data_IF_189911769843
#
_entry.id   IF_189911769843
#
_cell.length_a   1.000
_cell.length_b   1.000
_cell.length_c   1.000
_cell.angle_alpha   90.00
_cell.angle_beta   90.00
_cell.angle_gamma   90.00
#
_symmetry.space_group_name_H-M   'P 1'
#
loop_
_entity.id
_entity.type
_entity.pdbx_description
1 polymer ?
#
# COMPACT_ATOMS: atom_id res chain seq x y z
N UNK A 1 17.11 10.66 -10.83
CA UNK A 1 16.41 10.73 -11.75
C UNK A 1 15.65 9.54 -11.00
N UNK A 2 14.24 9.59 -11.51
CA UNK A 2 13.22 8.48 -11.55
C UNK A 2 13.17 7.90 -12.39
N UNK A 3 12.87 6.44 -12.50
CA UNK A 3 12.51 5.32 -14.13
C UNK A 3 11.28 4.26 -13.39
N UNK A 4 10.51 4.41 -14.96
CA UNK A 4 9.72 3.34 -14.74
C UNK A 4 9.84 1.71 -15.46
N UNK A 5 9.69 0.82 -14.32
CA UNK A 5 10.68 -0.33 -15.18
C UNK A 5 9.60 -1.85 -14.75
N UNK A 6 9.30 -2.39 -15.47
CA UNK A 6 8.94 -3.81 -15.49
C UNK A 6 9.48 -4.34 -14.30
N UNK A 7 9.16 -5.09 -13.50
CA UNK A 7 9.73 -6.33 -12.47
C UNK A 7 8.43 -7.26 -12.64
N UNK A 8 8.76 -8.28 -12.00
CA UNK A 8 8.29 -9.62 -11.81
C UNK A 8 7.90 -9.71 -10.26
N UNK A 9 6.71 -10.77 -10.19
CA UNK A 9 5.97 -10.30 -8.80
C UNK A 9 6.79 -11.65 -8.09
N UNK A 10 7.60 -12.80 -8.68
CA UNK A 10 8.49 -13.42 -8.18
C UNK A 10 9.83 -13.52 -7.51
N UNK A 11 10.12 -12.04 -7.47
CA UNK A 11 11.10 -11.97 -6.80
C UNK A 11 10.97 -10.36 -6.47
N UNK A 12 9.35 -9.84 -6.04
CA UNK A 12 9.16 -8.83 -4.92
C UNK A 12 10.27 -8.62 -3.74
N UNK A 13 10.39 -9.56 -3.29
CA UNK A 13 11.25 -9.92 -2.25
C UNK A 13 12.67 -9.21 -1.73
N UNK A 14 12.65 -9.36 -3.60
CA UNK A 14 14.72 -8.48 -3.87
C UNK A 14 14.81 -7.17 -4.00
N UNK A 15 13.15 -7.00 -4.80
CA UNK A 15 13.60 -5.47 -5.31
C UNK A 15 12.01 -4.58 -4.53
N UNK A 16 10.92 -4.99 -4.06
CA UNK A 16 10.15 -4.08 -2.59
C UNK A 16 11.31 -4.14 -1.60
N UNK A 17 11.87 -3.48 -1.33
CA UNK A 17 12.65 -3.62 0.02
C UNK A 17 13.07 -1.95 0.21
N UNK A 18 12.98 -1.79 1.12
CA UNK A 18 13.88 -0.23 1.43
C UNK A 18 14.52 -0.54 2.93
N UNK A 19 15.99 0.22 1.96
CA UNK A 19 17.61 -0.08 2.54
C UNK A 19 17.24 0.66 3.97
N UNK A 20 16.57 1.78 4.22
CA UNK A 20 16.52 2.79 5.52
C UNK A 20 15.93 1.97 6.42
N UNK A 21 16.55 1.50 7.68
CA UNK A 21 15.90 1.35 8.83
C UNK A 21 14.74 2.25 9.40
N UNK A 22 13.72 1.41 9.77
CA UNK A 22 12.75 2.06 9.67
C UNK A 22 12.34 1.90 11.56
N UNK A 23 12.14 2.81 12.40
CA UNK A 23 10.63 2.94 13.69
C UNK A 23 9.79 1.93 13.27
N UNK A 24 9.42 1.79 12.01
CA UNK A 24 7.78 1.66 12.12
C UNK A 24 7.66 0.07 12.76
N UNK A 25 6.84 -0.06 12.99
CA UNK A 25 6.04 -1.63 14.10
C UNK A 25 5.94 -2.48 13.22
N UNK A 26 6.80 -3.67 13.42
CA UNK A 26 6.76 -4.83 12.76
C UNK A 26 6.02 -5.21 12.10
N UNK A 27 4.44 -5.10 12.97
CA UNK A 27 3.10 -5.92 12.39
C UNK A 27 2.91 -4.76 11.21
N UNK A 28 3.40 -3.71 10.48
CA UNK A 28 3.12 -3.17 9.73
C UNK A 28 4.58 -3.16 8.64
N UNK A 29 5.32 -4.03 8.97
CA UNK A 29 6.50 -4.12 7.67
C UNK A 29 6.21 -5.55 6.77
N UNK A 30 6.72 -5.42 5.98
CA UNK A 30 6.39 -6.33 4.84
C UNK A 30 6.25 -6.05 3.49
N UNK A 31 5.41 -7.16 2.54
CA UNK A 31 4.89 -6.52 1.39
C UNK A 31 3.24 -7.35 1.73
N UNK A 32 2.80 -6.13 1.11
CA UNK A 32 0.90 -6.64 1.12
C UNK A 32 0.64 -6.38 0.09
N UNK A 33 -0.69 -7.54 -0.72
CA UNK A 33 -1.34 -7.88 -2.06
C UNK A 33 -3.11 -7.04 -1.68
N UNK A 34 -3.07 -6.38 -2.53
CA UNK A 34 -4.20 -5.52 -2.55
C UNK A 34 -5.23 -6.57 -2.90
N UNK A 35 -6.04 -7.34 -2.21
CA UNK A 35 -6.88 -8.30 -2.70
C UNK A 35 -8.32 -7.98 -2.91
N UNK A 36 -9.02 -8.08 -4.58
CA UNK A 36 -10.53 -7.63 -4.28
C UNK A 36 -10.24 -5.81 -4.91
N UNK A 37 -8.65 -5.10 -4.84
CA UNK A 37 -8.71 -3.61 -5.14
C UNK A 37 -9.60 -3.51 -6.86
N UNK A 38 -10.29 -2.41 -6.96
CA UNK A 38 -10.70 -2.50 -8.20
C UNK A 38 -9.88 -1.59 -9.13
N UNK A 39 -8.81 -0.65 -8.89
CA UNK A 39 -7.88 -0.19 -9.54
C UNK A 39 -6.55 -0.89 -9.63
N UNK A 40 -6.10 -0.45 -10.84
CA UNK A 40 -4.96 -1.53 -11.37
C UNK A 40 -3.66 -1.18 -10.78
N UNK A 41 -3.67 -1.75 -9.44
CA UNK A 41 -2.27 -1.50 -8.19
C UNK A 41 -2.75 -2.85 -7.67
N UNK A 42 -1.50 -3.60 -7.17
CA UNK A 42 -1.61 -4.90 -6.51
C UNK A 42 -0.84 -5.14 -5.10
N UNK A 43 -0.15 -4.33 -5.28
CA UNK A 43 1.05 -4.95 -4.22
C UNK A 43 1.55 -3.30 -3.86
N UNK A 44 2.30 -3.14 -1.97
CA UNK A 44 2.67 -1.96 -1.83
C UNK A 44 3.10 -2.79 -0.47
N UNK A 45 4.55 -1.94 -0.05
CA UNK A 45 4.83 -1.51 1.35
C UNK A 45 4.53 -0.93 2.19
N UNK A 46 4.61 -0.50 4.11
CA UNK A 46 4.31 0.50 4.12
C UNK A 46 6.13 1.13 4.78
N UNK A 47 6.81 -0.14 4.36
CA UNK A 47 8.42 0.73 4.79
C UNK A 47 8.78 2.00 4.06
N UNK A 48 8.25 2.66 3.04
CA UNK A 48 9.06 3.50 2.51
C UNK A 48 7.91 4.54 3.02
N UNK A 49 7.50 4.72 3.98
CA UNK A 49 6.61 5.55 4.32
C UNK A 49 7.41 6.42 5.95
N UNK A 50 6.96 8.07 5.92
CA UNK A 50 7.74 8.63 7.17
C UNK A 50 7.00 8.17 8.39
N UNK A 51 7.25 7.60 9.02
CA UNK A 51 7.01 7.25 10.70
C UNK A 51 7.16 8.60 11.65
N UNK A 52 5.58 8.71 12.41
CA UNK A 52 6.12 9.38 12.99
C UNK A 52 5.55 8.64 14.36
N UNK A 53 5.96 7.96 15.64
CA UNK A 53 5.51 7.33 16.38
C UNK A 53 5.24 8.21 17.22
N UNK A 54 5.14 9.20 17.65
CA UNK A 54 4.44 10.25 18.80
C UNK A 54 3.43 10.17 18.44
N UNK A 55 2.80 10.61 16.97
CA UNK A 55 1.51 10.84 16.70
C UNK A 55 1.02 9.63 16.20
N UNK A 56 1.15 8.34 16.08
CA UNK A 56 1.25 6.85 15.19
C UNK A 56 0.72 7.22 14.01
N UNK A 57 1.54 8.13 13.39
CA UNK A 57 1.37 8.43 11.83
C UNK A 57 2.16 8.00 10.94
N UNK A 58 1.96 7.46 9.89
CA UNK A 58 2.44 6.94 8.63
C UNK A 58 2.10 8.26 7.39
N UNK A 59 3.32 8.33 6.27
CA UNK A 59 2.95 9.07 5.42
C UNK A 59 3.33 7.81 4.44
N UNK A 60 3.16 7.91 3.26
CA UNK A 60 3.33 6.34 2.57
C UNK A 60 2.59 7.47 1.42
N UNK A 61 4.19 7.54 0.19
CA UNK A 61 3.64 8.21 -1.14
C UNK A 61 3.59 7.41 -2.28
N UNK A 62 2.76 7.12 -3.16
CA UNK A 62 2.32 6.47 -3.97
C UNK A 62 2.92 6.26 -4.99
N UNK A 63 3.93 7.62 -5.23
CA UNK A 63 4.91 7.50 -6.20
C UNK A 63 6.24 7.42 -6.16
N UNK A 64 6.46 6.92 -4.68
CA UNK A 64 7.84 6.85 -4.30
C UNK A 64 8.35 5.18 -4.91
N UNK A 65 9.75 4.93 -4.81
CA UNK A 65 10.52 3.86 -5.47
C UNK A 65 10.11 3.11 -4.38
N UNK A 66 10.07 1.83 -5.45
CA UNK A 66 10.06 0.29 -4.74
C UNK A 66 8.86 0.47 -3.53
N UNK A 67 7.68 1.14 -3.78
CA UNK A 67 6.83 1.76 -2.59
C UNK A 67 5.60 0.72 -3.25
N UNK A 68 4.90 0.55 -4.47
CA UNK A 68 4.00 0.44 -5.12
C UNK A 68 4.36 -0.01 -6.43
N UNK A 69 3.43 -1.14 -6.72
CA UNK A 69 3.01 -1.53 -7.94
C UNK A 69 1.59 -1.23 -8.57
N UNK A 70 2.01 -1.56 -10.26
CA UNK A 70 0.62 -1.15 -10.99
C UNK A 70 0.89 -2.04 -12.16
N UNK A 71 -0.53 -2.39 -12.86
CA UNK A 71 -0.72 -3.27 -13.84
C UNK A 71 -0.11 -2.87 -14.92
N UNK A 72 0.55 -3.45 -16.03
CA UNK A 72 1.12 -3.44 -17.03
C UNK A 72 0.37 -2.61 -18.29
N UNK A 73 -1.07 -3.07 -18.35
CA UNK A 73 -1.97 -2.68 -18.91
C UNK A 73 -2.02 -0.74 -19.40
N UNK A 74 -2.84 -0.16 -20.03
CA UNK A 74 -2.88 0.93 -20.01
C UNK A 74 -3.83 1.61 -18.98
N UNK A 75 -4.26 0.99 -18.31
CA UNK A 75 -5.11 1.38 -17.22
C UNK A 75 -4.07 1.43 -16.02
N UNK A 76 -3.28 0.77 -15.78
CA UNK A 76 -2.14 0.69 -14.46
C UNK A 76 -1.03 2.16 -14.69
N UNK A 77 -0.97 2.16 -16.43
CA UNK A 77 0.29 3.35 -16.80
C UNK A 77 -0.43 4.55 -16.55
N UNK A 78 -1.93 4.65 -17.13
CA UNK A 78 -2.79 5.88 -16.75
C UNK A 78 -2.75 6.32 -14.73
N UNK A 79 -2.80 5.46 -14.22
CA UNK A 79 -2.96 5.22 -12.77
C UNK A 79 -1.77 5.57 -12.31
N UNK A 80 -0.21 5.17 -12.71
CA UNK A 80 0.92 5.69 -12.50
C UNK A 80 1.27 6.97 -12.93
N UNK A 81 0.39 7.18 -13.85
CA UNK A 81 0.52 9.01 -14.22
C UNK A 81 -0.08 9.96 -13.60
N UNK A 82 -1.19 9.68 -12.95
CA UNK A 82 -1.91 10.47 -12.36
C UNK A 82 -1.68 10.51 -10.64
N UNK A 83 -0.79 9.08 -10.34
CA UNK A 83 -0.53 9.38 -8.76
C UNK A 83 0.92 9.96 -8.97
N UNK A 84 1.93 10.16 -10.40
CA UNK A 84 2.69 11.53 -9.97
C UNK A 84 2.66 12.84 -10.39
N UNK A 85 1.18 12.56 -11.04
CA UNK A 85 1.17 13.70 -11.30
C UNK A 85 0.88 14.76 -10.33
N UNK A 86 -0.14 14.04 -9.56
CA UNK A 86 -0.69 14.47 -8.36
C UNK A 86 -0.39 14.49 -6.69
N UNK A 87 1.18 13.62 -6.80
CA UNK A 87 1.88 13.09 -5.56
C UNK A 87 1.03 12.71 -4.69
N UNK A 88 -0.09 11.98 -5.19
CA UNK A 88 -0.64 11.42 -4.17
C UNK A 88 0.19 10.23 -2.96
N UNK A 89 -0.28 10.84 -1.53
CA UNK A 89 0.54 10.49 -0.02
C UNK A 89 -0.86 10.33 0.13
N UNK A 90 -0.83 8.75 1.11
CA UNK A 90 -1.80 8.56 2.08
C UNK A 90 -1.31 9.07 3.21
N UNK A 91 -2.14 9.51 4.37
CA UNK A 91 -1.82 9.66 5.69
C UNK A 91 -2.39 8.71 6.45
N UNK A 92 -1.99 7.73 7.01
CA UNK A 92 -2.35 6.54 7.53
C UNK A 92 -2.07 6.50 9.74
N UNK A 93 -3.28 7.00 9.95
CA UNK A 93 -3.23 7.55 11.24
C UNK A 93 -3.92 6.43 12.55
N UNK A 94 -2.90 6.05 13.10
CA UNK A 94 -3.21 4.61 13.67
C UNK A 94 -3.52 4.63 14.95
N UNK A 95 -4.57 3.77 15.83
CA UNK A 95 -5.30 3.81 17.32
C UNK A 95 -3.83 3.36 17.98
N UNK A 96 -3.84 3.04 19.05
CA UNK A 96 -2.90 2.68 20.36
C UNK A 96 -2.37 1.15 19.69
N UNK A 97 -3.71 0.21 19.62
CA UNK A 97 -3.21 -1.03 18.92
C UNK A 97 -2.87 -1.54 18.32
N UNK A 98 -2.53 -0.70 17.08
CA UNK A 98 -2.21 -0.82 15.76
C UNK A 98 -3.45 -1.87 15.16
N UNK A 99 -4.47 -1.65 15.40
CA UNK A 99 -5.58 -2.36 15.25
C UNK A 99 -6.37 -1.95 13.75
N UNK A 100 -6.59 -0.43 14.08
CA UNK A 100 -7.47 0.53 13.44
C UNK A 100 -6.72 1.15 12.90
N UNK A 101 -6.97 2.42 11.66
CA UNK A 101 -6.01 3.40 10.81
C UNK A 101 -7.35 4.25 10.22
N UNK A 102 -7.20 5.21 10.29
CA UNK A 102 -7.98 6.43 9.32
C UNK A 102 -6.79 6.66 8.39
N UNK A 103 -7.36 6.65 7.17
CA UNK A 103 -6.51 7.02 6.05
C UNK A 103 -7.16 8.46 5.58
N UNK A 104 -6.41 8.78 5.38
CA UNK A 104 -6.57 10.78 4.59
C UNK A 104 -5.45 10.92 3.17
N UNK A 105 -6.18 10.96 2.52
CA UNK A 105 -5.46 11.24 1.04
C UNK A 105 -4.67 12.66 0.99
N UNK A 106 -4.25 12.58 0.33
CA UNK A 106 -2.94 13.72 0.16
C UNK A 106 -3.02 13.74 -1.29
N UNK A 107 -3.99 14.29 -2.03
CA UNK A 107 -3.35 15.18 -3.32
C UNK A 107 -3.50 16.73 -3.61
N UNK A 108 -2.22 17.03 -4.52
CA UNK A 108 -1.46 18.17 -4.79
C UNK A 108 -0.82 18.75 -3.29
N UNK A 109 -0.72 18.28 -2.49
CA UNK A 109 -0.25 18.39 -1.01
C UNK A 109 -1.30 18.66 -0.40
N UNK A 110 -2.59 18.39 -0.50
CA UNK A 110 -3.81 18.84 0.65
C UNK A 110 -4.56 17.80 0.79
N UNK A 111 -5.10 17.72 2.48
CA UNK A 111 -5.35 16.33 2.83
C UNK A 111 -7.16 16.52 2.41
N UNK A 112 -7.12 15.52 1.76
CA UNK A 112 -8.64 15.69 1.85
C UNK A 112 -9.36 15.64 2.61
N UNK A 113 -10.95 16.38 2.49
CA UNK A 113 -11.73 16.41 4.00
C UNK A 113 -12.23 15.41 3.90
N UNK A 114 -12.60 14.65 5.03
CA UNK A 114 -13.61 13.36 5.53
C UNK A 114 -14.89 12.81 4.97
N UNK A 115 -15.29 14.44 4.82
CA UNK A 115 -16.71 14.79 3.74
C UNK A 115 -16.61 14.34 2.50
N UNK A 116 -15.78 14.42 1.50
CA UNK A 116 -15.50 13.92 0.33
C UNK A 116 -14.72 12.51 0.47
N UNK A 117 -13.94 12.25 1.45
CA UNK A 117 -13.06 10.63 1.59
C UNK A 117 -12.94 10.44 3.07
N UNK A 118 -13.52 9.32 3.42
CA UNK A 118 -13.18 8.61 4.87
C UNK A 118 -12.90 7.06 4.52
N UNK A 119 -11.38 6.92 4.55
CA UNK A 119 -11.07 5.75 4.68
C UNK A 119 -10.48 4.94 5.37
N UNK A 120 -10.91 3.96 5.90
CA UNK A 120 -10.21 3.34 7.22
C UNK A 120 -9.70 2.26 6.74
N UNK A 121 -8.88 1.33 7.39
CA UNK A 121 -8.07 0.13 7.94
C UNK A 121 -8.32 -0.61 9.15
N UNK A 122 -8.44 -1.85 8.85
CA UNK A 122 -9.03 -2.45 10.13
C UNK A 122 -8.55 -4.06 10.26
N UNK A 123 -7.75 -4.20 11.13
CA UNK A 123 -6.83 -5.76 11.16
C UNK A 123 -8.31 -7.08 11.46
N UNK A 124 -7.85 -8.10 10.44
CA UNK A 124 -8.93 -8.64 10.70
C UNK A 124 -8.21 -10.26 11.77
N UNK A 125 -6.81 -10.19 11.84
CA UNK A 125 -6.42 -11.56 12.38
C UNK A 125 -6.37 -11.63 13.96
N UNK A 126 -7.38 -12.43 14.19
CA UNK A 126 -6.82 -12.76 15.86
C UNK A 126 -5.73 -12.87 16.36
N UNK A 127 -4.60 -13.45 15.35
CA UNK A 127 -3.29 -13.80 16.04
C UNK A 127 -2.46 -12.20 16.45
N UNK A 128 -2.93 -11.15 15.50
CA UNK A 128 -2.05 -10.37 15.89
C UNK A 128 -0.80 -10.09 15.38
N UNK A 129 -0.99 -10.97 13.87
CA UNK A 129 0.62 -10.80 13.19
C UNK A 129 0.93 -9.44 11.93
N UNK A 130 -0.73 -8.77 11.90
CA UNK A 130 -1.25 -7.77 11.01
C UNK A 130 -0.56 -8.79 9.28
N UNK A 131 -1.14 -9.80 9.55
CA UNK A 131 -0.80 -10.52 7.94
C UNK A 131 -2.75 -10.44 7.21
N UNK A 132 -3.59 -9.73 7.52
CA UNK A 132 -4.99 -9.28 6.94
C UNK A 132 -5.73 -7.94 7.26
N UNK A 133 -5.52 -6.96 6.60
CA UNK A 133 -6.07 -5.81 6.73
C UNK A 133 -7.35 -5.46 6.29
N UNK A 134 -8.58 -5.10 6.08
CA UNK A 134 -10.01 -4.58 5.43
C UNK A 134 -9.61 -3.24 5.20
N UNK A 135 -9.32 -3.56 4.46
CA UNK A 135 -9.80 -1.29 3.35
C UNK A 135 -10.95 -1.51 3.63
N UNK A 136 -11.85 -0.13 4.04
CA UNK A 136 -12.73 0.36 3.60
C UNK A 136 -12.77 2.23 3.12
N UNK A 137 -13.35 2.13 2.29
CA UNK A 137 -13.49 3.27 1.45
C UNK A 137 -14.80 4.36 1.10
N UNK A 138 -14.95 5.27 2.09
CA UNK A 138 -16.45 5.74 2.02
C UNK A 138 -16.64 7.27 1.50
N UNK A 139 -17.22 7.43 0.83
CA UNK A 139 -17.03 8.62 -0.30
C UNK A 139 -18.74 10.01 0.53
N UNK A 140 -18.38 11.10 0.02
CA UNK A 140 -19.88 12.03 0.05
C UNK A 140 -20.11 11.85 1.85
N UNK A 141 -19.67 11.48 2.73
CA UNK A 141 -20.23 11.17 4.26
C UNK A 141 -21.07 10.08 4.39
N UNK A 142 -20.25 8.74 3.35
CA UNK A 142 -20.64 7.41 3.44
C UNK A 142 -21.89 7.39 2.48
N UNK A 143 -22.29 8.24 1.93
CA UNK A 143 -23.39 7.74 0.51
C UNK A 143 -22.73 6.99 -0.67
N UNK A 144 -21.44 6.29 -0.25
CA UNK A 144 -20.74 5.54 -0.89
C UNK A 144 -19.89 4.66 -0.15
N UNK A 145 -20.42 3.41 -0.05
CA UNK A 145 -19.19 2.34 0.51
C UNK A 145 -18.87 1.69 -0.82
N UNK A 146 -18.08 1.77 -1.35
CA UNK A 146 -17.65 1.24 -2.46
C UNK A 146 -16.32 0.82 -2.70
N UNK A 147 -15.64 -0.20 -3.53
CA UNK A 147 -14.36 0.10 -3.30
C UNK A 147 -13.37 -0.38 -2.25
N UNK A 148 -13.94 -0.82 -1.19
CA UNK A 148 -13.07 -1.34 -0.12
C UNK A 148 -12.58 -2.83 -0.70
N UNK A 149 -11.00 -3.71 -0.35
CA UNK A 149 -10.35 -4.36 -0.44
C UNK A 149 -9.86 -5.15 0.68
N UNK A 150 -9.18 -6.15 0.66
CA UNK A 150 -8.27 -6.78 1.92
C UNK A 150 -6.99 -6.62 1.46
N UNK A 151 -6.17 -5.97 2.41
CA UNK A 151 -4.45 -5.91 2.02
C UNK A 151 -4.24 -7.36 2.42
N UNK A 152 -3.46 -8.05 1.85
CA UNK A 152 -3.04 -9.82 2.57
C UNK A 152 -1.34 -9.45 2.73
N UNK A 153 -0.89 -9.46 4.16
CA UNK A 153 0.47 -9.88 3.98
C UNK A 153 1.13 -10.48 3.11
N UNK A 154 2.08 -10.42 1.96
CA UNK A 154 2.77 -11.71 1.04
C UNK A 154 4.45 -11.72 1.43
N UNK A 155 4.44 -11.00 2.10
CA UNK A 155 6.25 -11.42 2.74
C UNK A 155 6.34 -10.12 4.15
N UNK A 156 6.73 -11.09 5.04
CA UNK A 156 6.70 -10.95 6.51
C UNK A 156 7.85 -9.35 6.79
N UNK A 157 8.63 -9.04 7.61
CA UNK A 157 9.42 -8.52 8.31
C UNK A 157 10.98 -8.75 8.04
N UNK A 158 10.78 -10.03 7.91
CA UNK A 158 11.88 -11.13 7.41
C UNK A 158 12.18 -11.49 6.31
N UNK A 159 11.70 -10.81 5.42
CA UNK A 159 10.99 -11.26 3.77
C UNK A 159 11.21 -12.81 3.60
N UNK A 160 10.36 -13.41 4.11
CA UNK A 160 10.01 -14.56 3.96
C UNK A 160 8.69 -14.43 3.58
N UNK A 161 7.96 -15.48 2.73
CA UNK A 161 6.95 -15.74 1.68
C UNK A 161 5.82 -16.12 2.38
N UNK A 162 4.85 -15.27 2.42
CA UNK A 162 3.89 -16.17 3.93
C UNK A 162 3.18 -16.87 2.61
N UNK A 163 2.48 -17.75 3.50
CA UNK A 163 1.06 -19.06 2.79
C UNK A 163 0.17 -18.42 2.23
N UNK A 164 -0.12 -17.04 2.40
CA UNK A 164 -0.99 -16.25 1.44
C UNK A 164 -0.32 -16.20 -0.06
N UNK A 165 0.81 -16.22 0.06
CA UNK A 165 1.74 -15.41 -1.22
C UNK A 165 1.25 -17.13 -1.91
N UNK A 166 1.74 -18.25 -1.79
CA UNK A 166 1.41 -19.34 -2.76
C UNK A 166 -0.19 -19.59 -3.25
N UNK A 167 -1.10 -19.01 -2.07
CA UNK A 167 -2.62 -19.14 -2.88
C UNK A 167 -2.66 -18.06 -3.84
N UNK A 168 -2.00 -16.58 -4.24
CA UNK A 168 -1.89 -16.04 -4.69
C UNK A 168 -1.39 -15.96 -6.48
N UNK A 169 -0.27 -16.73 -6.15
CA UNK A 169 0.67 -16.66 -7.66
C UNK A 169 0.15 -17.26 -9.11
N UNK A 170 -0.93 -18.08 -8.73
CA UNK A 170 -1.42 -19.02 -10.06
C UNK A 170 -2.24 -17.45 -10.32
N UNK A 171 -2.88 -16.60 -9.54
CA UNK A 171 -4.30 -15.63 -9.88
C UNK A 171 -3.74 -14.82 -10.13
N UNK A 172 -3.00 -13.90 -10.09
CA UNK A 172 -2.42 -12.46 -10.05
C UNK A 172 -0.93 -12.38 -11.17
N UNK A 173 -1.40 -11.20 -12.35
CA UNK A 173 0.23 -11.12 -13.15
C UNK A 173 0.95 -11.03 -12.50
N UNK A 174 2.13 -11.63 -13.54
CA UNK A 174 3.45 -11.56 -12.89
C UNK A 174 4.07 -10.76 -13.08
N UNK A 175 3.94 -9.67 -13.60
CA UNK A 175 4.46 -8.79 -14.26
C UNK A 175 3.69 -7.46 -14.13
N UNK A 176 4.61 -6.32 -12.65
CA UNK A 176 4.46 -5.01 -12.92
C UNK A 176 5.00 -4.19 -13.32
N UNK A 177 4.65 -2.64 -13.11
CA UNK A 177 5.19 -1.55 -13.45
C UNK A 177 6.05 -0.81 -12.02
N UNK A 178 6.98 -0.59 -11.79
CA UNK A 178 7.14 -0.13 -10.84
C UNK A 178 7.80 0.97 -10.97
N UNK A 179 8.14 2.26 -10.04
CA UNK A 179 8.79 3.39 -10.05
C UNK A 179 10.04 2.82 -9.08
N UNK A 180 11.39 3.29 -9.98
CA UNK A 180 12.74 2.31 -9.45
C UNK A 180 13.63 4.08 -9.01
N UNK A 181 14.78 4.35 -8.23
CA UNK A 181 16.02 4.98 -8.53
C UNK A 181 16.55 4.76 -9.82
N UNK A 182 16.65 5.80 -10.58
CA UNK A 182 18.20 5.99 -11.38
C UNK A 182 19.44 4.79 -10.52
N UNK A 183 19.72 4.28 -11.15
CA UNK A 183 21.28 3.94 -10.51
C UNK A 183 22.37 4.59 -11.36
#
# INVERSE_FOLDING_TARGET
MLTIETRQLNDIGTWMKQDRGTDLPDILKGVFFMDGNPFPDDCLTLEGGKWDARSRTLLVSVFSPFQWTFSVSDKGRRLLNIVNLTKLTYKVQFDETFRHAQITPIVFGFGLPKWIAEFTMTQLDDDMQGNTWERKNSWLLGLSDAWGYTLRKILDQNRQYTPTFSNLQSSVPNEFLVITNNE
#
